data_IF_689604450119
#
_entry.id   IF_689604450119
#
_cell.length_a   1.000
_cell.length_b   1.000
_cell.length_c   1.000
_cell.angle_alpha   90.00
_cell.angle_beta   90.00
_cell.angle_gamma   90.00
#
_symmetry.space_group_name_H-M   'P 1'
#
loop_
_entity.id
_entity.type
_entity.pdbx_description
1 polymer ?
#
# COMPACT_ATOMS: atom_id res chain seq x y z
N UNK A 1 22.02 1.04 0.28
CA UNK A 1 21.75 0.13 -1.10
C UNK A 1 22.09 0.71 -2.46
N UNK A 2 22.37 0.00 -3.30
CA UNK A 2 22.27 0.36 -4.83
C UNK A 2 21.17 -0.06 -5.13
N UNK A 3 20.41 0.37 -5.77
CA UNK A 3 19.19 0.09 -6.84
C UNK A 3 18.89 0.01 -7.70
N UNK A 4 19.62 -0.68 -8.98
CA UNK A 4 19.64 -1.03 -10.00
C UNK A 4 18.09 -0.42 -10.72
N UNK A 5 18.78 0.20 -11.86
CA UNK A 5 17.26 0.94 -12.62
C UNK A 5 16.04 1.83 -12.06
N UNK A 6 16.75 2.38 -10.79
CA UNK A 6 15.79 3.39 -10.17
C UNK A 6 15.98 4.70 -11.18
N UNK A 7 16.53 5.16 -11.55
CA UNK A 7 16.58 6.30 -12.52
C UNK A 7 15.46 6.15 -13.82
N UNK A 8 16.03 4.47 -14.38
CA UNK A 8 14.81 4.26 -15.53
C UNK A 8 13.25 3.75 -14.94
N UNK A 9 13.00 3.96 -13.26
CA UNK A 9 11.66 4.14 -12.96
C UNK A 9 11.20 5.58 -12.81
N UNK A 10 12.04 6.67 -12.75
CA UNK A 10 12.26 7.67 -11.71
C UNK A 10 11.82 8.64 -13.51
N UNK A 11 12.58 8.09 -14.85
CA UNK A 11 12.33 8.82 -16.11
C UNK A 11 11.40 8.39 -16.60
N UNK A 12 10.50 7.04 -15.78
CA UNK A 12 9.24 6.49 -16.44
C UNK A 12 9.57 5.97 -17.48
N UNK A 13 10.62 5.06 -18.25
CA UNK A 13 11.03 4.46 -18.76
C UNK A 13 10.50 2.49 -18.57
N UNK A 14 10.80 2.79 -17.20
CA UNK A 14 9.81 1.44 -16.91
C UNK A 14 8.86 2.13 -15.64
N UNK A 15 7.88 1.19 -15.85
CA UNK A 15 6.22 1.49 -15.08
C UNK A 15 6.81 0.88 -13.50
N UNK A 16 7.35 -0.15 -13.14
CA UNK A 16 7.21 -0.41 -11.74
C UNK A 16 9.09 -1.27 -11.58
N UNK A 17 9.17 -1.36 -10.39
CA UNK A 17 10.90 -1.91 -10.11
C UNK A 17 10.56 -2.88 -8.91
N UNK A 18 10.93 -4.38 -8.90
CA UNK A 18 10.36 -4.81 -7.89
C UNK A 18 11.97 -5.63 -7.59
N UNK A 19 12.02 -4.83 -5.96
CA UNK A 19 13.05 -5.45 -5.36
C UNK A 19 13.23 -6.62 -4.57
N UNK A 20 13.65 -7.87 -4.96
CA UNK A 20 13.98 -9.00 -4.47
C UNK A 20 14.92 -9.23 -3.18
N UNK A 21 14.16 -10.09 -2.14
CA UNK A 21 14.80 -10.11 -0.68
C UNK A 21 16.67 -10.90 -1.32
N UNK A 22 16.72 -11.32 -2.23
CA UNK A 22 18.28 -11.84 -2.58
C UNK A 22 19.07 -10.80 -3.22
N UNK A 23 18.33 -9.15 -3.22
CA UNK A 23 19.29 -8.61 -4.01
C UNK A 23 19.16 -8.48 -5.55
N UNK A 24 18.31 -9.24 -5.84
CA UNK A 24 17.92 -9.19 -7.49
C UNK A 24 17.10 -7.73 -7.63
N UNK A 25 17.03 -7.43 -9.00
CA UNK A 25 15.86 -6.41 -9.17
C UNK A 25 15.23 -6.75 -10.93
N UNK A 26 13.59 -6.64 -10.51
CA UNK A 26 13.01 -7.22 -11.66
C UNK A 26 11.91 -6.16 -12.41
N UNK A 27 12.06 -5.71 -13.87
CA UNK A 27 11.57 -4.58 -14.27
C UNK A 27 9.79 -5.04 -14.84
N UNK A 28 9.24 -3.69 -14.17
CA UNK A 28 7.95 -4.71 -15.22
C UNK A 28 7.34 -5.66 -14.85
N UNK A 29 7.85 -6.23 -13.88
CA UNK A 29 7.65 -7.47 -13.23
C UNK A 29 6.97 -7.80 -12.04
N UNK A 30 5.71 -7.72 -11.40
CA UNK A 30 5.38 -7.25 -10.38
C UNK A 30 4.87 -9.00 -9.86
N UNK A 31 5.35 -8.88 -8.33
CA UNK A 31 5.16 -10.16 -7.75
C UNK A 31 3.83 -10.72 -7.92
N UNK A 32 3.99 -12.26 -7.54
CA UNK A 32 2.88 -13.05 -7.04
C UNK A 32 1.88 -12.69 -5.84
N UNK A 33 1.17 -12.62 -5.65
CA UNK A 33 0.16 -12.32 -4.96
C UNK A 33 -0.39 -11.03 -4.01
N UNK A 34 -0.93 -10.77 -2.89
CA UNK A 34 -0.99 -9.69 -2.02
C UNK A 34 0.03 -8.61 -1.96
N UNK A 35 -0.44 -7.18 -2.97
CA UNK A 35 0.34 -5.68 -2.07
C UNK A 35 0.12 -4.82 -0.90
N UNK A 36 0.73 -5.19 -0.17
CA UNK A 36 0.09 -3.85 1.16
C UNK A 36 1.07 -2.73 0.57
N UNK A 37 0.18 -1.69 0.41
CA UNK A 37 0.29 -0.45 0.42
C UNK A 37 0.62 0.30 1.20
N UNK A 38 2.11 1.06 1.24
CA UNK A 38 2.47 1.81 2.08
C UNK A 38 3.49 3.04 2.17
N UNK A 39 3.61 3.83 2.63
CA UNK A 39 4.75 4.72 2.92
C UNK A 39 6.16 4.69 3.57
N UNK A 40 6.39 3.40 4.49
CA UNK A 40 6.73 2.68 5.31
C UNK A 40 8.32 3.65 5.86
N UNK A 41 7.96 4.59 6.41
CA UNK A 41 8.44 6.01 6.73
C UNK A 41 8.54 6.09 8.52
N UNK A 42 8.86 5.09 9.38
CA UNK A 42 9.37 3.69 8.94
C UNK A 42 8.79 2.49 8.94
N UNK A 43 9.52 1.63 8.46
CA UNK A 43 8.56 0.24 8.33
C UNK A 43 8.45 -0.32 9.79
N UNK A 44 7.06 -1.28 10.63
CA UNK A 44 7.10 -1.84 11.63
C UNK A 44 6.32 -2.50 11.70
N UNK A 45 6.47 -2.92 12.95
CA UNK A 45 5.40 -4.29 13.52
C UNK A 45 3.92 -4.76 13.07
N UNK A 46 3.43 -3.20 13.29
CA UNK A 46 1.84 -2.93 12.58
C UNK A 46 2.19 -3.84 11.13
N UNK A 47 3.05 -3.06 10.16
CA UNK A 47 3.10 -3.45 8.59
C UNK A 47 3.26 -4.81 8.56
N UNK A 48 4.18 -5.61 9.47
CA UNK A 48 4.58 -6.94 9.10
C UNK A 48 3.64 -7.69 9.74
N UNK A 49 3.03 -6.99 10.74
CA UNK A 49 1.41 -8.51 11.22
C UNK A 49 0.21 -7.70 9.91
N UNK A 50 0.62 -6.65 9.65
CA UNK A 50 -0.75 -6.90 8.39
C UNK A 50 -0.21 -7.85 7.68
N UNK A 51 0.74 -7.64 7.33
CA UNK A 51 1.21 -8.43 5.80
C UNK A 51 0.86 -9.89 6.50
N UNK A 52 1.23 -9.81 7.61
CA UNK A 52 1.33 -11.74 7.76
C UNK A 52 -0.21 -12.01 7.82
N UNK A 53 -1.61 -11.01 8.68
CA UNK A 53 -3.00 -11.60 8.56
C UNK A 53 -2.70 -11.70 7.09
N UNK A 54 -2.80 -10.64 6.27
CA UNK A 54 -3.21 -10.77 4.91
C UNK A 54 -2.67 -12.18 3.93
N UNK A 55 -1.71 -12.67 3.96
CA UNK A 55 -0.99 -13.85 3.95
C UNK A 55 -1.64 -15.01 4.40
N UNK A 56 -1.94 -14.89 5.65
CA UNK A 56 -2.99 -16.11 5.92
C UNK A 56 -3.98 -15.80 5.83
N UNK A 57 -5.10 -14.75 4.92
CA UNK A 57 -6.27 -15.07 4.67
C UNK A 57 -6.37 -15.64 3.42
N UNK A 58 -5.35 -14.82 2.24
CA UNK A 58 -5.56 -15.34 0.78
C UNK A 58 -4.68 -16.59 0.28
N UNK A 59 -4.00 -16.76 1.53
CA UNK A 59 -3.41 -18.41 0.89
C UNK A 59 -2.02 -17.99 -0.09
N UNK A 60 -1.65 -16.52 -0.31
CA UNK A 60 -0.98 -15.98 -1.44
C UNK A 60 0.34 -14.79 -0.43
N UNK A 61 1.61 -14.97 -0.91
CA UNK A 61 2.33 -14.00 -0.72
C UNK A 61 1.70 -12.85 -0.74
N UNK A 62 2.65 -11.84 0.12
CA UNK A 62 2.77 -10.63 0.39
C UNK A 62 3.52 -10.16 -0.27
N UNK A 63 3.68 -9.10 -1.11
CA UNK A 63 4.44 -8.04 -0.99
C UNK A 63 4.07 -6.84 -0.65
N UNK A 64 5.07 -6.01 -0.58
CA UNK A 64 5.03 -4.32 -0.15
C UNK A 64 5.15 -3.73 -1.22
N UNK A 65 4.15 -2.63 -1.39
CA UNK A 65 4.25 -1.38 -2.52
C UNK A 65 4.41 -0.14 -1.77
N UNK A 66 5.50 0.59 -2.72
CA UNK A 66 5.87 1.91 -1.92
C UNK A 66 5.63 3.01 -3.34
N UNK A 67 4.97 3.55 -3.42
CA UNK A 67 4.75 4.76 -4.56
C UNK A 67 5.52 5.68 -4.29
N UNK A 68 6.71 5.91 -5.34
CA UNK A 68 7.65 7.28 -5.34
C UNK A 68 7.15 8.53 -5.49
N UNK A 69 6.10 8.27 -6.01
CA UNK A 69 5.38 9.88 -6.06
C UNK A 69 3.63 9.76 -4.84
N UNK A 70 3.80 10.53 -4.46
CA UNK A 70 2.59 10.31 -3.48
C UNK A 70 2.02 11.52 -3.88
N UNK A 71 0.67 11.49 -3.79
CA UNK A 71 -0.81 12.09 -3.97
C UNK A 71 -0.57 13.11 -3.26
N UNK A 72 0.03 13.22 -1.80
CA UNK A 72 -0.77 14.64 -1.37
C UNK A 72 0.98 15.22 -0.85
N UNK A 73 2.33 14.91 -1.42
CA UNK A 73 3.58 15.00 -1.59
C UNK A 73 4.73 15.71 -2.51
N UNK A 74 3.83 15.09 -3.24
CA UNK A 74 5.00 14.90 -4.83
C UNK A 74 5.82 13.61 -4.56
N UNK A 75 7.12 14.14 -5.49
CA UNK A 75 8.04 12.72 -5.87
C UNK A 75 8.66 12.76 -4.75
N UNK A 76 9.18 12.13 -3.85
CA UNK A 76 10.08 11.71 -3.09
C UNK A 76 11.08 11.37 -4.00
N UNK A 77 12.27 12.54 -3.06
CA UNK A 77 13.82 12.43 -3.49
C UNK A 77 14.31 10.65 -3.46
N UNK A 78 15.63 10.67 -4.72
CA UNK A 78 16.28 9.33 -5.03
C UNK A 78 16.48 8.60 -3.56
N UNK A 79 16.91 10.07 -2.72
CA UNK A 79 18.50 9.44 -1.15
C UNK A 79 16.75 8.92 -0.20
N UNK A 80 15.30 9.47 -0.66
CA UNK A 80 14.26 8.90 0.64
C UNK A 80 13.92 7.61 0.02
N UNK A 81 13.99 7.10 -1.43
CA UNK A 81 13.33 6.16 -2.16
C UNK A 81 14.10 5.15 -1.26
N UNK A 82 15.40 5.41 -1.67
CA UNK A 82 16.68 4.16 -1.06
C UNK A 82 16.60 4.21 0.26
N UNK A 83 16.52 5.11 0.84
CA UNK A 83 16.35 5.18 2.52
C UNK A 83 15.69 3.55 2.75
N UNK A 84 14.37 4.68 2.23
CA UNK A 84 12.79 3.52 2.53
C UNK A 84 13.01 2.22 2.45
N UNK A 85 13.65 1.77 0.94
CA UNK A 85 13.66 0.58 0.45
C UNK A 85 14.54 -0.22 1.24
N UNK A 86 15.57 0.23 1.98
CA UNK A 86 16.75 0.00 2.11
C UNK A 86 16.03 -1.20 3.96
N UNK A 87 14.96 -0.81 4.11
CA UNK A 87 14.37 -1.47 5.32
C UNK A 87 13.61 -2.56 4.97
N UNK A 88 13.86 -2.76 3.65
CA UNK A 88 13.42 -4.39 2.85
C UNK A 88 14.62 -5.27 2.50
N UNK A 89 15.66 -5.20 2.54
CA UNK A 89 16.56 -6.12 2.03
C UNK A 89 16.72 -7.29 2.79
N UNK A 90 16.80 -7.95 2.18
CA UNK A 90 17.49 -9.33 2.76
C UNK A 90 16.29 -9.87 3.50
N UNK A 91 14.93 -9.48 3.45
CA UNK A 91 13.56 -9.57 4.44
C UNK A 91 12.16 -9.62 3.48
N UNK A 92 12.29 -8.74 2.58
CA UNK A 92 11.04 -8.79 2.06
C UNK A 92 10.60 -8.25 0.52
N UNK A 93 10.01 -8.66 -0.44
CA UNK A 93 9.82 -8.00 -2.01
C UNK A 93 9.22 -6.67 -1.55
N UNK A 94 9.55 -5.78 -2.65
CA UNK A 94 9.40 -4.16 -2.26
C UNK A 94 8.93 -3.93 -3.83
N UNK A 95 8.30 -3.61 -3.68
CA UNK A 95 7.80 -2.92 -5.36
C UNK A 95 7.47 -1.26 -5.49
N UNK A 96 8.27 -0.95 -6.46
CA UNK A 96 8.18 0.63 -6.36
C UNK A 96 7.55 1.06 -7.60
N UNK A 97 6.65 1.64 -7.48
CA UNK A 97 6.04 2.69 -8.48
C UNK A 97 5.57 3.84 -8.49
N UNK A 98 5.48 4.90 -9.66
CA UNK A 98 5.37 6.01 -9.92
C UNK A 98 3.54 6.41 -9.79
N UNK A 99 2.71 5.62 -9.08
CA UNK A 99 1.94 5.46 -8.91
C UNK A 99 1.16 5.94 -7.74
N UNK A 100 0.28 7.20 -7.21
CA UNK A 100 -0.27 6.99 -6.50
C UNK A 100 -1.77 6.77 -5.76
N UNK A 101 -2.59 6.89 -7.16
CA UNK A 101 -3.34 6.48 -7.15
C UNK A 101 -4.31 5.34 -7.72
N UNK A 102 -4.54 4.62 -6.93
CA UNK A 102 -4.98 2.81 -6.60
C UNK A 102 -6.08 2.39 -7.93
N UNK A 103 -6.58 3.39 -8.92
CA UNK A 103 -6.92 2.95 -10.34
C UNK A 103 -5.58 2.96 -10.84
N UNK A 104 -4.78 3.51 -11.26
CA UNK A 104 -3.47 3.40 -11.91
C UNK A 104 -2.82 2.42 -11.17
N UNK A 105 -2.95 2.16 -10.04
CA UNK A 105 -2.15 0.87 -9.11
C UNK A 105 -2.95 -0.36 -10.19
N UNK A 106 -4.44 -0.76 -9.99
CA UNK A 106 -5.08 -1.71 -10.75
C UNK A 106 -4.50 -1.71 -12.06
N UNK A 107 -4.34 -0.76 -13.14
CA UNK A 107 -3.65 -1.28 -14.75
C UNK A 107 -2.84 -1.59 -14.42
N UNK A 108 -1.23 -1.10 -13.18
CA UNK A 108 0.00 -1.97 -13.27
C UNK A 108 -0.58 -3.13 -12.87
N UNK A 109 -1.32 -3.37 -12.25
CA UNK A 109 -1.48 -4.87 -10.91
C UNK A 109 -3.20 -5.46 -10.94
N UNK A 110 -3.36 -5.95 -12.58
CA UNK A 110 -4.39 -6.45 -12.81
C UNK A 110 -4.66 -7.74 -11.97
N UNK A 111 -6.05 -8.13 -11.39
CA UNK A 111 -6.30 -9.03 -10.61
C UNK A 111 -5.70 -9.20 -9.25
N UNK A 112 -4.93 -7.97 -9.01
CA UNK A 112 -4.12 -8.21 -7.60
C UNK A 112 -5.28 -7.83 -5.93
N UNK A 113 -4.98 -8.46 -5.11
CA UNK A 113 -4.91 -7.76 -4.17
C UNK A 113 -4.52 -6.55 -3.71
N UNK A 114 -5.15 -5.72 -2.85
CA UNK A 114 -4.35 -4.47 -2.51
C UNK A 114 -4.62 -4.36 -0.81
N UNK A 115 -3.54 -4.47 0.68
CA UNK A 115 -3.89 -4.96 1.78
C UNK A 115 -3.28 -2.91 1.76
N UNK A 116 -4.62 -2.52 2.60
CA UNK A 116 -4.46 -1.21 3.28
C UNK A 116 -4.91 -1.59 4.78
N UNK A 117 -4.31 -0.26 5.36
CA UNK A 117 -5.22 0.06 6.88
C UNK A 117 -5.93 0.71 6.65
N UNK A 118 -6.80 1.34 7.32
CA UNK A 118 -8.38 1.66 7.98
C UNK A 118 -8.07 3.40 6.80
N UNK A 119 -7.27 3.87 7.09
CA UNK A 119 -6.68 5.22 7.04
C UNK A 119 -6.23 5.80 5.15
N UNK A 120 -5.92 5.03 4.79
CA UNK A 120 -5.54 4.67 3.10
C UNK A 120 -7.51 4.25 2.55
N UNK A 121 -7.72 2.76 3.40
CA UNK A 121 -9.06 2.92 2.62
C UNK A 121 -10.22 3.96 2.97
N UNK A 122 -10.38 4.61 4.11
CA UNK A 122 -11.60 5.82 4.28
C UNK A 122 -10.62 7.12 3.18
N UNK A 123 -9.62 7.44 2.88
CA UNK A 123 -9.34 8.37 1.64
C UNK A 123 -9.25 7.44 0.64
N UNK A 124 -9.53 6.26 -0.06
CA UNK A 124 -9.82 5.59 -0.99
C UNK A 124 -11.41 5.67 -1.30
N UNK A 125 -12.73 6.09 -0.09
CA UNK A 125 -13.75 6.01 -0.29
C UNK A 125 -14.28 7.31 -0.25
N UNK A 126 -13.31 8.86 0.01
CA UNK A 126 -13.49 10.11 0.44
C UNK A 126 -13.58 10.45 -0.88
N UNK A 127 -15.08 10.94 -1.30
CA UNK A 127 -15.19 11.95 -2.58
C UNK A 127 -14.65 12.94 -2.88
N UNK A 128 -13.77 13.55 -1.77
CA UNK A 128 -13.01 15.03 -2.09
C UNK A 128 -12.02 14.55 -2.80
N UNK A 129 -11.29 13.02 -2.99
CA UNK A 129 -10.08 13.01 -3.74
C UNK A 129 -10.28 12.78 -5.13
N UNK A 130 -11.47 12.94 -5.92
CA UNK A 130 -12.09 12.34 -7.13
C UNK A 130 -12.72 14.10 -7.93
N UNK A 131 -12.15 14.75 -8.45
CA UNK A 131 -12.34 15.67 -9.22
C UNK A 131 -13.79 15.62 -9.64
N UNK A 132 -14.16 14.45 -10.43
CA UNK A 132 -15.16 14.28 -11.47
C UNK A 132 -16.25 13.69 -10.04
N UNK A 133 -17.84 14.14 -10.71
CA UNK A 133 -19.05 14.19 -9.50
C UNK A 133 -19.69 12.69 -9.28
N UNK A 134 -18.88 11.84 -10.19
CA UNK A 134 -19.08 10.30 -10.10
C UNK A 134 -17.58 9.46 -10.08
N UNK A 135 -16.66 10.04 -9.92
CA UNK A 135 -15.42 9.65 -9.79
C UNK A 135 -14.75 8.33 -8.73
N UNK A 136 -15.72 8.81 -7.52
CA UNK A 136 -15.36 7.72 -6.84
C UNK A 136 -15.95 5.96 -7.39
N UNK A 137 -17.31 6.10 -7.86
CA UNK A 137 -18.10 5.05 -8.55
C UNK A 137 -17.22 4.86 -9.59
N UNK A 138 -16.60 5.51 -10.92
CA UNK A 138 -15.91 5.26 -11.57
C UNK A 138 -14.28 4.45 -11.31
N UNK A 139 -13.74 4.90 -9.89
CA UNK A 139 -12.86 4.53 -9.51
C UNK A 139 -12.99 3.12 -8.77
N UNK A 140 -13.36 2.63 -8.05
CA UNK A 140 -14.19 1.90 -7.70
C UNK A 140 -14.46 0.81 -8.65
N UNK A 141 -15.45 1.02 -9.94
CA UNK A 141 -15.78 0.16 -10.87
C UNK A 141 -14.29 -0.17 -11.32
N UNK A 142 -13.03 0.93 -12.07
CA UNK A 142 -12.43 0.47 -12.68
C UNK A 142 -11.44 -0.72 -11.94
N UNK A 143 -11.59 -0.54 -10.47
CA UNK A 143 -10.45 -1.63 -9.71
C UNK A 143 -11.32 -2.80 -9.64
N UNK A 144 -13.15 -2.87 -10.12
CA UNK A 144 -13.55 -4.37 -9.98
C UNK A 144 -13.15 -4.88 -11.95
N UNK A 145 -12.86 -3.94 -12.27
CA UNK A 145 -13.50 -4.36 -14.13
C UNK A 145 -12.17 -4.71 -14.03
N UNK A 146 -10.67 -4.33 -13.50
CA UNK A 146 -9.38 -4.74 -13.76
C UNK A 146 -9.55 -6.39 -12.72
N UNK A 147 -10.37 -7.10 -12.03
CA UNK A 147 -10.48 -8.10 -10.77
C UNK A 147 -9.38 -7.61 -9.84
N UNK A 148 -9.26 -6.44 -9.27
CA UNK A 148 -8.57 -6.28 -8.05
C UNK A 148 -9.60 -5.68 -6.72
N UNK A 149 -9.09 -6.73 -5.56
CA UNK A 149 -9.60 -6.82 -4.43
C UNK A 149 -8.58 -5.63 -2.91
N UNK A 150 -9.46 -5.10 -2.46
CA UNK A 150 -9.00 -4.35 -1.28
C UNK A 150 -9.37 -5.34 0.32
N UNK A 151 -8.12 -5.75 0.88
CA UNK A 151 -8.14 -6.37 2.37
C UNK A 151 -8.11 -4.95 3.13
N UNK A 152 -8.91 -4.75 3.82
CA UNK A 152 -8.47 -3.45 5.43
C UNK A 152 -8.53 -4.20 6.62
N UNK A 153 -7.32 -3.57 6.79
CA UNK A 153 -6.94 -3.72 8.47
C UNK A 153 -7.28 -2.80 8.89
N UNK A 154 -8.18 -2.79 9.94
CA UNK A 154 -8.56 -1.89 11.05
C UNK A 154 -7.49 -1.15 11.67
N UNK A 155 -7.65 -0.24 12.65
CA UNK A 155 -6.51 0.63 13.45
C UNK A 155 -7.47 1.53 14.37
N UNK A 156 -6.80 1.46 15.26
CA UNK A 156 -6.89 2.60 16.03
C UNK A 156 -6.54 4.16 15.90
N UNK A 157 -7.95 4.51 15.92
CA UNK A 157 -8.09 5.71 15.40
C UNK A 157 -8.62 6.90 16.70
N UNK A 158 -8.11 7.67 16.98
CA UNK A 158 -8.94 8.85 18.04
C UNK A 158 -9.47 7.91 19.68
N UNK A 159 -8.75 6.89 19.94
CA UNK A 159 -8.82 6.22 21.04
C UNK A 159 -10.07 4.74 20.69
N UNK A 160 -10.70 4.75 19.71
CA UNK A 160 -11.63 3.95 18.70
C UNK A 160 -10.95 2.82 17.46
N UNK A 161 -11.20 1.56 17.73
CA UNK A 161 -10.82 1.09 16.84
C UNK A 161 -11.71 0.79 15.70
N UNK A 162 -11.66 1.52 14.53
CA UNK A 162 -11.91 1.52 13.46
C UNK A 162 -11.94 0.79 12.38
N UNK A 163 -12.75 -0.34 11.57
CA UNK A 163 -12.42 -1.22 10.64
C UNK A 163 -13.37 -0.85 9.63
N UNK A 164 -13.11 -1.79 8.43
CA UNK A 164 -14.13 -1.70 7.21
C UNK A 164 -15.89 -1.52 7.12
N UNK A 165 -16.01 -1.71 8.54
CA UNK A 165 -17.73 -1.70 8.86
C UNK A 165 -17.96 -0.04 9.39
N UNK A 166 -16.51 0.46 9.69
CA UNK A 166 -16.74 2.02 9.83
C UNK A 166 -16.82 2.75 8.62
N UNK A 167 -16.30 1.97 7.42
CA UNK A 167 -16.39 3.42 6.03
C UNK A 167 -17.62 2.66 5.54
N UNK A 168 -17.85 4.19 4.69
CA UNK A 168 -19.17 4.03 4.08
C UNK A 168 -18.68 3.45 2.72
N UNK A 169 -18.82 1.90 2.33
CA UNK A 169 -18.50 1.55 1.31
C UNK A 169 -19.77 1.34 0.31
N UNK A 170 -20.52 1.88 -1.03
CA UNK A 170 -21.47 1.98 -1.65
C UNK A 170 -21.85 0.49 -1.90
N UNK A 171 -22.93 0.00 -1.62
CA UNK A 171 -23.25 -1.20 -1.55
C UNK A 171 -22.92 -2.70 -2.74
N UNK A 172 -22.88 -1.29 -4.00
CA UNK A 172 -22.78 -2.08 -4.92
C UNK A 172 -21.25 -2.68 -5.53
N UNK A 173 -20.50 -2.38 -4.82
CA UNK A 173 -19.06 -1.88 -4.30
C UNK A 173 -18.51 -2.98 -3.02
N UNK A 174 -19.36 -4.14 -2.33
CA UNK A 174 -19.44 -4.52 -1.45
C UNK A 174 -18.27 -5.43 -1.35
N UNK A 175 -18.47 -6.29 -2.50
CA UNK A 175 -18.13 -7.44 -2.74
C UNK A 175 -16.11 -7.15 -3.16
N UNK A 176 -16.18 -5.93 -3.50
CA UNK A 176 -14.45 -5.74 -3.59
C UNK A 176 -13.45 -5.35 -2.13
N UNK A 177 -14.53 -5.12 -1.25
CA UNK A 177 -13.92 -4.93 0.47
C UNK A 177 -13.68 -6.75 0.84
N UNK A 178 -12.91 -6.45 1.59
CA UNK A 178 -13.04 -7.64 3.18
C UNK A 178 -12.16 -7.06 3.87
N UNK A 179 -12.45 -7.82 5.60
CA UNK A 179 -12.16 -7.03 6.04
C UNK A 179 -10.89 -7.57 7.04
N UNK A 180 -9.49 -7.36 7.37
CA UNK A 180 -8.76 -8.78 8.46
C UNK A 180 -9.27 -8.37 9.56
N UNK A 181 -9.69 -9.53 10.19
CA UNK A 181 -10.22 -9.67 11.59
C UNK A 181 -9.34 -8.90 12.06
N UNK A 182 -9.92 -8.50 13.56
CA UNK A 182 -9.54 -7.86 14.71
C UNK A 182 -8.48 -8.96 15.15
N UNK A 183 -9.14 -10.56 15.44
CA UNK A 183 -8.65 -11.86 15.79
C UNK A 183 -7.82 -11.43 15.08
N UNK A 184 -7.44 -11.43 14.01
CA UNK A 184 -5.85 -12.04 13.18
C UNK A 184 -4.99 -10.56 13.07
N UNK A 185 -5.57 -9.30 13.41
CA UNK A 185 -4.61 -8.59 13.60
C UNK A 185 -5.05 -7.54 14.21
N UNK A 186 -4.64 -6.64 14.89
CA UNK A 186 -4.34 -5.70 15.76
C UNK A 186 -3.50 -5.02 15.81
N UNK A 187 -2.90 -3.78 15.82
CA UNK A 187 -1.60 -3.14 16.08
C UNK A 187 -2.01 -1.27 16.49
N UNK A 188 -1.77 -0.96 17.45
CA UNK A 188 -1.68 0.18 17.89
C UNK A 188 -0.34 0.99 17.47
N UNK A 189 0.21 1.05 16.82
CA UNK A 189 1.91 1.47 16.41
C UNK A 189 1.06 2.28 15.33
N UNK A 190 1.98 3.23 15.00
CA UNK A 190 1.79 4.16 13.57
C UNK A 190 3.08 4.81 13.37
N UNK A 191 3.29 4.93 11.88
CA UNK A 191 5.21 5.22 11.97
C UNK A 191 4.96 7.06 11.78
N UNK A 192 4.01 7.83 12.16
CA UNK A 192 3.82 9.13 12.65
C UNK A 192 4.39 9.16 13.68
N UNK A 193 3.65 7.79 15.08
CA UNK A 193 3.93 8.33 16.16
C UNK A 193 5.56 7.70 16.45
N UNK A 194 6.09 6.55 16.05
CA UNK A 194 7.38 6.55 15.86
C UNK A 194 8.73 7.52 15.59
N UNK A 195 8.50 8.29 14.50
CA UNK A 195 9.13 9.64 14.36
C UNK A 195 8.76 10.52 15.28
N UNK A 196 7.88 10.78 15.83
CA UNK A 196 7.40 11.66 17.14
C UNK A 196 8.55 11.55 18.23
N UNK A 197 8.73 10.13 18.77
CA UNK A 197 9.17 9.47 19.75
C UNK A 197 10.89 9.85 19.25
N UNK A 198 10.97 9.64 18.27
CA UNK A 198 12.28 9.52 17.90
C UNK A 198 13.17 10.66 17.71
N UNK A 199 12.11 11.84 17.25
CA UNK A 199 12.63 13.08 17.71
C UNK A 199 12.52 13.99 19.31
N UNK A 200 11.87 13.21 20.10
CA UNK A 200 11.83 13.67 21.68
C UNK A 200 13.35 12.81 22.07
N UNK A 201 13.56 11.81 21.30
CA UNK A 201 15.06 11.45 21.89
C UNK A 201 16.33 12.04 21.42
N UNK A 202 16.25 13.28 20.88
CA UNK A 202 17.49 13.67 20.54
C UNK A 202 17.31 15.45 20.52
#
# INVERSE_FOLDING_TARGET
MNIPALDHLLTGEIATLTLMPDGTTRSNDAPVGALLCGSFNPLHAGHLGMARAAQALSGLPVAFELAVINADKGSLAPAEVVRRATQFAGQHTLVLSCTPLFTAKATLYPGRTFVLGYDTAARLLDPRYYPAANGLTQALSSLRDLDCRILVAGRLHAGHFQTLADLRVPPEFASLFQAIPESLFRADISSTQLRAQAATML
#
